data_IF_081782692443
#
_entry.id   IF_081782692443
#
_cell.length_a   1.000
_cell.length_b   1.000
_cell.length_c   1.000
_cell.angle_alpha   90.00
_cell.angle_beta   90.00
_cell.angle_gamma   90.00
#
_symmetry.space_group_name_H-M   'P 1'
#
loop_
_entity.id
_entity.type
_entity.pdbx_description
1 polymer ?
#
# COMPACT_ATOMS: atom_id res chain seq x y z
N UNK A 1 -23.31 24.81 -1.21
CA UNK A 1 -23.27 23.30 -0.88
C UNK A 1 -22.16 22.67 -1.36
N UNK A 2 -21.90 22.70 -3.03
CA UNK A 2 -20.84 21.81 -3.87
C UNK A 2 -19.52 22.17 -3.53
N UNK A 3 -19.03 23.10 -3.36
CA UNK A 3 -17.15 23.41 -2.92
C UNK A 3 -17.07 22.61 -1.66
N UNK A 4 -17.58 22.48 -0.39
CA UNK A 4 -17.31 22.01 0.55
C UNK A 4 -17.50 20.47 0.57
N UNK A 5 -18.28 19.98 -0.20
CA UNK A 5 -18.18 18.61 -0.22
C UNK A 5 -17.60 17.98 -1.10
N UNK A 6 -16.99 18.36 -2.27
CA UNK A 6 -15.80 18.18 -3.01
C UNK A 6 -14.50 18.43 -2.18
N UNK A 7 -14.17 19.36 -1.42
CA UNK A 7 -13.38 19.48 -0.68
C UNK A 7 -13.03 18.23 0.71
N UNK A 8 -14.20 17.91 1.03
CA UNK A 8 -14.29 16.70 1.69
C UNK A 8 -14.02 15.30 1.04
N UNK A 9 -14.51 14.90 0.36
CA UNK A 9 -14.42 14.06 -0.23
C UNK A 9 -12.92 13.84 -0.87
N UNK A 10 -12.09 14.85 -1.49
CA UNK A 10 -10.71 14.49 -1.68
C UNK A 10 -9.82 14.60 -0.91
N UNK A 11 -10.02 15.36 0.57
CA UNK A 11 -9.37 15.19 1.47
C UNK A 11 -9.81 13.60 2.33
N UNK A 12 -11.03 12.35 1.98
CA UNK A 12 -11.20 11.48 2.80
C UNK A 12 -10.15 10.47 1.86
N UNK A 13 -9.97 10.82 -0.15
CA UNK A 13 -9.56 10.00 -0.82
C UNK A 13 -8.14 10.09 -0.18
N UNK A 14 -7.46 11.30 -0.38
CA UNK A 14 -5.95 11.50 0.33
C UNK A 14 -5.82 10.57 1.57
N UNK A 15 -6.43 10.93 2.56
CA UNK A 15 -6.14 10.12 3.81
C UNK A 15 -6.75 8.31 3.51
N UNK A 16 -7.79 7.87 2.54
CA UNK A 16 -7.46 6.58 2.63
C UNK A 16 -6.39 6.39 1.35
N UNK A 17 -6.03 7.01 0.58
CA UNK A 17 -4.68 6.48 0.09
C UNK A 17 -3.37 6.02 0.68
N UNK A 18 -2.95 7.11 1.42
CA UNK A 18 -1.94 7.36 2.75
C UNK A 18 -2.39 6.11 3.74
N UNK A 19 -3.79 5.46 4.20
CA UNK A 19 -3.59 4.35 4.67
C UNK A 19 -3.67 3.03 4.09
N UNK A 20 -3.56 2.97 2.45
CA UNK A 20 -3.32 1.64 1.74
C UNK A 20 -2.18 2.09 1.23
N UNK A 21 -1.12 3.12 1.43
CA UNK A 21 0.16 2.98 1.08
C UNK A 21 0.98 1.91 2.82
N UNK A 22 0.08 2.74 4.04
CA UNK A 22 0.85 2.24 5.41
C UNK A 22 0.17 0.70 5.49
N UNK A 23 -0.88 0.23 4.77
CA UNK A 23 -1.38 -1.29 5.19
C UNK A 23 -0.24 -2.29 3.92
N UNK A 24 -0.10 -1.77 2.61
CA UNK A 24 0.84 -2.26 1.59
C UNK A 24 1.99 -2.09 2.54
N UNK A 25 3.07 -1.30 2.98
CA UNK A 25 4.08 -1.50 3.96
C UNK A 25 3.98 -2.30 5.00
N UNK A 26 3.20 -2.27 5.27
CA UNK A 26 3.17 -3.22 6.64
C UNK A 26 3.35 -4.85 6.45
N UNK A 27 2.33 -5.13 5.56
CA UNK A 27 1.89 -6.07 4.80
C UNK A 27 3.49 -6.73 4.54
N UNK A 28 4.25 -5.71 3.42
CA UNK A 28 5.44 -6.40 3.33
C UNK A 28 6.22 -6.30 3.92
N UNK A 29 6.02 -5.75 5.15
CA UNK A 29 7.27 -5.80 5.99
C UNK A 29 7.22 -6.90 7.14
N UNK A 30 5.91 -7.60 6.56
CA UNK A 30 5.51 -8.77 7.69
C UNK A 30 5.68 -10.11 6.89
N UNK A 31 5.38 -10.14 5.25
CA UNK A 31 6.05 -11.30 4.84
C UNK A 31 7.57 -11.27 4.68
N UNK A 32 8.51 -9.90 4.90
CA UNK A 32 9.73 -10.01 4.87
C UNK A 32 10.33 -11.01 5.95
N UNK A 33 9.43 -10.28 6.57
CA UNK A 33 10.10 -10.73 8.17
C UNK A 33 10.15 -12.20 8.46
N UNK A 34 8.41 -13.02 7.56
CA UNK A 34 8.48 -14.64 7.55
C UNK A 34 9.62 -14.77 7.17
N UNK A 35 9.77 -14.64 5.59
CA UNK A 35 10.80 -15.00 4.55
C UNK A 35 12.08 -15.02 5.06
N UNK A 36 11.72 -14.16 5.87
CA UNK A 36 13.88 -14.12 6.54
C UNK A 36 13.73 -15.43 7.57
N UNK A 37 12.79 -15.71 8.59
CA UNK A 37 12.50 -16.79 9.02
C UNK A 37 12.75 -18.32 8.24
N UNK A 38 12.19 -18.10 7.35
CA UNK A 38 11.81 -19.62 6.18
C UNK A 38 13.24 -19.87 5.58
N UNK A 39 13.82 -18.62 5.04
CA UNK A 39 15.06 -18.71 4.30
C UNK A 39 16.60 -18.27 4.54
N UNK A 40 16.47 -17.60 5.63
CA UNK A 40 17.81 -17.19 6.66
C UNK A 40 18.51 -16.45 6.22
N UNK A 41 18.99 -15.47 6.54
CA UNK A 41 19.86 -14.47 5.61
C UNK A 41 20.69 -14.31 4.20
N UNK A 42 21.25 -15.52 4.12
CA UNK A 42 21.36 -15.81 2.75
C UNK A 42 20.48 -15.22 1.52
N UNK A 43 19.40 -15.08 1.94
CA UNK A 43 18.25 -14.69 1.29
C UNK A 43 18.00 -13.01 0.87
N UNK A 44 18.98 -12.84 1.38
CA UNK A 44 19.16 -11.00 0.80
C UNK A 44 17.81 -10.06 1.50
N UNK A 45 17.01 -11.03 2.37
CA UNK A 45 16.19 -9.82 2.96
C UNK A 45 16.52 -9.12 4.25
N UNK A 46 17.66 -9.14 4.85
CA UNK A 46 18.02 -8.80 6.02
C UNK A 46 19.34 -7.55 5.15
N UNK A 47 19.31 -7.69 3.70
CA UNK A 47 20.23 -6.20 3.07
C UNK A 47 19.94 -4.61 3.31
N UNK A 48 20.21 -4.25 4.15
CA UNK A 48 20.24 -2.63 4.23
C UNK A 48 19.60 -1.74 2.97
N UNK A 49 19.93 -2.11 1.91
CA UNK A 49 19.92 -1.79 1.02
C UNK A 49 18.59 -2.59 0.37
N UNK A 50 17.86 -3.69 0.39
CA UNK A 50 16.66 -4.03 -0.38
C UNK A 50 15.88 -3.88 0.88
N UNK A 51 16.47 -3.03 2.46
CA UNK A 51 14.93 -2.80 3.58
C UNK A 51 14.83 -1.67 2.92
N UNK A 52 16.06 -0.43 2.86
CA UNK A 52 15.55 0.51 2.19
C UNK A 52 14.75 0.80 1.10
N UNK A 53 14.67 -0.14 -0.27
CA UNK A 53 13.83 -0.21 -0.81
C UNK A 53 12.25 -0.79 -0.93
N UNK A 54 12.37 -1.78 0.04
CA UNK A 54 11.11 -1.99 0.32
C UNK A 54 10.36 -1.10 1.00
N UNK A 55 10.80 -0.13 2.01
CA UNK A 55 9.98 1.11 2.69
C UNK A 55 9.67 1.65 1.38
N UNK A 56 9.97 1.87 0.24
CA UNK A 56 9.56 2.70 -0.62
C UNK A 56 8.72 2.11 -1.65
N UNK A 57 8.49 0.45 -1.81
CA UNK A 57 7.90 0.29 -2.34
C UNK A 57 6.22 0.54 -2.87
N UNK A 58 6.16 1.13 -0.91
CA UNK A 58 4.66 1.67 -0.97
C UNK A 58 4.02 2.97 -1.99
N UNK A 59 5.21 3.59 -2.57
CA UNK A 59 5.01 4.13 -3.41
C UNK A 59 4.91 3.61 -5.29
N UNK A 60 4.44 2.37 -5.03
CA UNK A 60 4.06 1.57 -6.11
C UNK A 60 1.97 1.75 -5.98
N UNK A 61 1.64 2.57 -5.06
CA UNK A 61 0.25 2.71 -4.92
C UNK A 61 -0.48 3.54 -5.88
N UNK A 62 0.23 4.60 -5.50
CA UNK A 62 -0.32 6.01 -5.83
C UNK A 62 -0.70 5.96 -7.74
N UNK A 63 0.15 5.37 -8.17
CA UNK A 63 -0.28 5.31 -9.78
C UNK A 63 -1.20 4.01 -10.48
N UNK A 64 -1.61 3.35 -9.45
CA UNK A 64 -2.52 2.26 -9.22
C UNK A 64 -3.74 2.27 -8.45
N UNK A 65 -3.81 3.63 -8.09
CA UNK A 65 -5.42 4.19 -7.43
C UNK A 65 -6.53 3.76 -7.75
N UNK A 66 -7.57 3.31 -7.41
CA UNK A 66 -8.37 3.22 -8.58
C UNK A 66 -9.50 3.35 -6.96
N UNK A 67 -10.91 4.94 -7.42
CA UNK A 67 -11.77 5.14 -7.07
C UNK A 67 -12.93 4.42 -6.92
N UNK A 68 -13.53 3.93 -5.41
CA UNK A 68 -14.42 3.05 -5.27
C UNK A 68 -15.72 3.75 -5.18
N UNK A 69 -16.21 3.67 -3.79
CA UNK A 69 -17.33 4.32 -3.56
C UNK A 69 -16.89 5.90 -2.82
N UNK A 70 -17.99 6.90 -3.00
CA UNK A 70 -17.44 8.27 -2.48
C UNK A 70 -18.61 8.98 -2.07
N UNK A 71 -18.97 9.29 -0.36
CA UNK A 71 -20.06 9.95 -0.39
C UNK A 71 -19.82 11.16 0.89
N UNK A 72 -20.44 11.96 1.11
CA UNK A 72 -20.71 13.19 2.27
C UNK A 72 -22.09 13.01 3.09
N UNK A 73 -21.41 12.93 4.38
CA UNK A 73 -22.17 12.79 5.64
C UNK A 73 -22.30 14.55 6.18
N UNK A 74 -23.84 15.17 6.17
CA UNK A 74 -23.75 16.17 7.41
C UNK A 74 -23.06 15.73 8.66
N UNK A 75 -22.46 16.65 9.28
CA UNK A 75 -22.20 16.52 11.02
C UNK A 75 -23.53 17.26 11.95
N UNK A 76 -24.84 16.23 12.29
CA UNK A 76 -25.59 16.95 13.24
C UNK A 76 -25.10 18.71 14.41
N UNK A 77 -25.61 19.06 13.69
CA UNK A 77 -25.72 20.30 14.71
C UNK A 77 -24.21 21.19 14.10
N UNK A 78 -24.00 20.98 13.40
CA UNK A 78 -23.00 21.98 12.51
C UNK A 78 -22.90 22.12 10.85
N UNK A 79 -22.92 23.48 10.49
CA UNK A 79 -22.77 23.74 8.55
C UNK A 79 -21.45 22.54 8.29
N UNK A 80 -21.20 21.77 8.57
CA UNK A 80 -20.05 20.73 7.99
C UNK A 80 -20.22 19.79 7.36
N UNK A 81 -19.32 18.98 6.40
CA UNK A 81 -19.40 18.18 5.39
C UNK A 81 -18.63 16.82 5.73
N UNK A 82 -18.89 15.73 6.33
CA UNK A 82 -17.52 14.63 6.40
C UNK A 82 -17.66 14.15 4.95
N UNK A 83 -16.65 13.76 4.28
CA UNK A 83 -16.20 12.89 3.33
C UNK A 83 -15.85 11.52 3.58
N UNK A 84 -16.28 10.59 2.67
CA UNK A 84 -15.76 9.26 3.00
C UNK A 84 -15.74 8.65 1.40
N UNK A 85 -14.64 7.77 1.08
CA UNK A 85 -13.81 7.44 0.07
C UNK A 85 -13.32 6.45 0.26
N UNK A 86 -13.79 5.04 -0.37
CA UNK A 86 -13.05 4.15 -0.90
C UNK A 86 -11.60 4.03 -2.21
N UNK A 87 -10.96 3.54 -1.89
CA UNK A 87 -10.09 3.25 -2.93
C UNK A 87 -9.38 2.02 -2.74
N UNK A 88 -9.10 1.49 -3.64
CA UNK A 88 -8.70 -0.06 -4.09
C UNK A 88 -6.80 0.15 -5.02
N UNK A 89 -6.50 -0.92 -5.36
CA UNK A 89 -5.50 -1.38 -6.58
C UNK A 89 -5.59 -2.16 -6.84
N UNK A 90 -5.45 -3.01 -8.17
CA UNK A 90 -5.61 -4.07 -8.52
C UNK A 90 -4.15 -4.92 -7.86
N UNK A 91 -4.21 -5.99 -7.31
CA UNK A 91 -3.27 -6.84 -6.57
C UNK A 91 -2.27 -7.42 -7.58
N UNK A 92 -2.85 -8.03 -8.62
CA UNK A 92 -1.25 -8.18 -9.32
C UNK A 92 -0.58 -6.95 -10.17
N UNK A 93 -1.32 -6.01 -10.47
CA UNK A 93 -0.70 -5.01 -10.86
C UNK A 93 0.49 -4.22 -10.53
N UNK A 94 -0.10 -4.29 -8.43
CA UNK A 94 0.59 -3.79 -7.00
C UNK A 94 1.96 -4.36 -7.52
N UNK A 95 1.77 -5.99 -7.27
CA UNK A 95 2.60 -6.75 -7.07
C UNK A 95 3.82 -6.77 -8.58
N UNK A 96 3.69 -6.73 -9.81
CA UNK A 96 4.50 -6.07 -10.53
C UNK A 96 5.24 -5.16 -10.66
N UNK A 97 4.16 -3.72 -9.95
CA UNK A 97 5.01 -2.71 -10.19
C UNK A 97 5.84 -2.77 -9.09
N UNK A 98 5.54 -3.26 -7.67
CA UNK A 98 6.52 -3.16 -6.46
C UNK A 98 7.66 -4.15 -7.33
N UNK A 99 7.66 -5.54 -8.01
CA UNK A 99 8.68 -5.78 -8.71
C UNK A 99 9.69 -5.40 -9.29
N UNK A 100 9.02 -4.42 -10.25
CA UNK A 100 9.86 -3.50 -11.15
C UNK A 100 10.75 -2.21 -10.53
N UNK A 101 9.89 -1.81 -9.04
CA UNK A 101 10.55 -0.64 -7.87
C UNK A 101 11.90 -1.73 -7.13
N UNK A 102 11.64 -2.98 -6.74
CA UNK A 102 12.66 -3.96 -6.51
C UNK A 102 13.68 -4.30 -7.34
N UNK A 103 13.53 -4.15 -8.40
CA UNK A 103 14.02 -4.84 -9.91
C UNK A 103 16.25 -5.09 -9.54
N UNK A 104 16.81 -4.13 -8.82
CA UNK A 104 17.91 -4.33 -7.93
C UNK A 104 17.81 -5.08 -7.29
N UNK A 105 17.06 -5.94 -6.87
CA UNK A 105 16.70 -7.19 -5.57
C UNK A 105 16.53 -8.32 -6.21
N UNK A 106 16.44 -8.65 -7.52
CA UNK A 106 15.17 -9.88 -7.62
C UNK A 106 15.28 -11.13 -6.72
N UNK A 107 16.32 -11.23 -6.40
CA UNK A 107 16.73 -12.28 -5.67
C UNK A 107 16.00 -12.54 -4.14
N UNK A 108 16.09 -11.74 -3.62
CA UNK A 108 14.97 -10.93 -2.03
C UNK A 108 13.75 -11.19 -2.38
N UNK A 109 13.41 -10.26 -3.41
CA UNK A 109 12.06 -9.81 -4.16
C UNK A 109 11.46 -11.30 -4.76
N UNK A 110 12.08 -12.44 -5.14
CA UNK A 110 12.03 -14.08 -5.30
C UNK A 110 11.66 -14.40 -4.24
N UNK A 111 12.39 -14.56 -3.53
CA UNK A 111 12.51 -15.19 -2.25
C UNK A 111 11.29 -14.46 -1.08
N UNK A 112 10.55 -13.31 -0.78
CA UNK A 112 9.83 -13.13 -0.91
C UNK A 112 8.33 -13.48 -1.52
N UNK A 113 7.76 -13.60 -3.02
CA UNK A 113 7.50 -14.42 -3.19
C UNK A 113 6.77 -15.44 -3.05
N UNK A 114 7.92 -16.56 -3.14
CA UNK A 114 8.19 -17.58 -3.16
C UNK A 114 7.78 -18.46 -1.33
N UNK A 115 7.85 -17.47 -0.92
CA UNK A 115 7.82 -17.62 0.93
C UNK A 115 6.19 -17.64 1.06
N UNK A 116 5.64 -18.66 1.91
CA UNK A 116 4.56 -18.98 2.42
C UNK A 116 3.61 -17.92 2.94
N UNK A 117 3.85 -17.09 3.50
CA UNK A 117 3.25 -15.63 3.77
C UNK A 117 2.74 -14.83 2.52
N UNK A 118 3.68 -14.45 1.87
CA UNK A 118 3.13 -14.08 0.53
C UNK A 118 1.75 -14.90 0.24
N UNK A 119 1.47 -15.71 0.06
CA UNK A 119 0.29 -16.18 -0.42
C UNK A 119 -0.89 -15.61 0.10
N UNK A 120 -0.59 -15.05 1.20
CA UNK A 120 -1.86 -14.12 2.26
C UNK A 120 -1.42 -12.65 1.91
N UNK A 121 -0.69 -12.19 1.06
CA UNK A 121 -0.71 -10.54 -0.14
C UNK A 121 -1.93 -10.83 -0.19
#
# INVERSE_FOLDING_TARGET
IDSDSAASIDKAKSWAIEQLKSSVSDKLEEIRSEALVEYGSESGLDEARFLMALRKAKNAVDPLVEMGSSETKSVEGYESVRGFAEVSVPKNELIERIGKRLGGYEKAWNTMKESKAFSEF
#
